data_IF_433749932940
#
_entry.id   IF_433749932940
#
_cell.length_a   1.000
_cell.length_b   1.000
_cell.length_c   1.000
_cell.angle_alpha   90.00
_cell.angle_beta   90.00
_cell.angle_gamma   90.00
#
_symmetry.space_group_name_H-M   'P 1'
#
loop_
_entity.id
_entity.type
_entity.pdbx_description
1 polymer ?
#
# COMPACT_ATOMS: atom_id res chain seq x y z
N UNK A 1 -1.02 -3.32 13.98
CA UNK A 1 -2.13 -4.45 13.57
C UNK A 1 -3.09 -4.48 13.32
N UNK A 2 -3.87 -3.71 13.57
CA UNK A 2 -5.29 -2.87 13.90
C UNK A 2 -5.59 -2.76 12.02
N UNK A 3 -5.22 -1.70 11.66
CA UNK A 3 -5.63 -1.22 9.80
C UNK A 3 -5.89 -2.04 9.04
N UNK A 4 -4.54 -3.39 9.23
CA UNK A 4 -4.56 -4.44 8.42
C UNK A 4 -5.24 -5.67 8.83
N UNK A 5 -6.08 -5.64 10.11
CA UNK A 5 -7.31 -6.52 10.67
C UNK A 5 -8.47 -5.73 9.65
N UNK A 6 -8.66 -4.64 9.89
CA UNK A 6 -9.44 -3.66 9.25
C UNK A 6 -10.16 -4.12 7.36
N UNK A 7 -9.00 -4.18 7.27
CA UNK A 7 -8.77 -4.44 5.39
C UNK A 7 -9.64 -5.51 5.28
N UNK A 8 -8.85 -6.85 6.09
CA UNK A 8 -9.14 -8.15 5.65
C UNK A 8 -10.60 -8.09 6.42
N UNK A 9 -11.48 -7.71 7.14
CA UNK A 9 -12.95 -8.06 7.00
C UNK A 9 -13.28 -7.36 6.44
N UNK A 10 -13.15 -5.83 5.97
CA UNK A 10 -13.68 -5.60 4.54
C UNK A 10 -13.99 -6.38 3.28
N UNK A 11 -12.83 -7.15 3.22
CA UNK A 11 -12.57 -8.00 1.72
C UNK A 11 -13.43 -9.32 2.13
N UNK A 12 -13.50 -9.39 3.54
CA UNK A 12 -14.25 -11.02 3.59
C UNK A 12 -15.47 -10.30 3.54
N UNK A 13 -16.44 -9.45 4.21
CA UNK A 13 -17.74 -8.52 3.94
C UNK A 13 -18.41 -8.67 2.79
N UNK A 14 -17.04 -7.87 1.77
CA UNK A 14 -17.77 -8.29 0.24
C UNK A 14 -17.80 -9.15 -0.06
N UNK A 15 -16.58 -9.88 -0.29
CA UNK A 15 -17.20 -11.23 -1.05
C UNK A 15 -18.71 -12.29 -0.49
N UNK A 16 -18.72 -12.13 1.01
CA UNK A 16 -19.92 -12.06 1.63
C UNK A 16 -21.52 -11.29 0.52
N UNK A 17 -20.88 -10.13 0.14
CA UNK A 17 -22.02 -9.55 -0.18
C UNK A 17 -22.31 -10.04 -1.85
N UNK A 18 -20.86 -9.46 -2.43
CA UNK A 18 -21.11 -10.32 -3.94
C UNK A 18 -22.20 -11.91 -4.10
N UNK A 19 -21.69 -13.07 -2.84
CA UNK A 19 -22.35 -13.83 -2.85
C UNK A 19 -23.70 -14.07 -2.50
N UNK A 20 -24.47 -13.40 -1.80
CA UNK A 20 -25.38 -12.67 -1.46
C UNK A 20 -26.46 -11.99 -2.76
N UNK A 21 -25.92 -11.08 -3.30
CA UNK A 21 -26.61 -10.75 -4.87
C UNK A 21 -26.67 -11.83 -5.60
N UNK A 22 -25.50 -12.51 -5.77
CA UNK A 22 -25.33 -13.75 -6.90
C UNK A 22 -26.25 -14.78 -6.56
N UNK A 23 -26.32 -14.68 -5.59
CA UNK A 23 -27.65 -15.74 -4.96
C UNK A 23 -28.81 -15.24 -5.00
N UNK A 24 -29.55 -13.82 -4.43
CA UNK A 24 -30.54 -13.53 -5.01
C UNK A 24 -31.04 -13.24 -6.25
N UNK A 25 -29.93 -12.56 -7.55
CA UNK A 25 -30.40 -12.95 -8.56
C UNK A 25 -30.85 -14.40 -9.31
N UNK A 26 -29.33 -15.19 -8.89
CA UNK A 26 -30.19 -16.58 -9.39
C UNK A 26 -31.50 -17.44 -8.60
N UNK A 27 -32.24 -16.64 -7.92
CA UNK A 27 -32.93 -17.28 -7.07
C UNK A 27 -34.10 -16.60 -7.97
N UNK A 28 -34.13 -15.09 -8.53
CA UNK A 28 -35.08 -14.38 -8.86
C UNK A 28 -35.31 -13.99 -7.88
N UNK A 29 -34.81 -13.58 -6.57
CA UNK A 29 -35.43 -13.27 -5.59
C UNK A 29 -34.99 -11.35 -5.42
N UNK A 30 -36.00 -10.84 -5.42
CA UNK A 30 -35.50 -9.27 -4.88
C UNK A 30 -35.53 -9.16 -3.09
N UNK A 31 -34.14 -8.31 -3.32
CA UNK A 31 -33.70 -7.90 -1.55
C UNK A 31 -34.67 -6.88 -1.51
N UNK A 32 -34.60 -6.44 -0.04
CA UNK A 32 -35.30 -5.67 0.72
C UNK A 32 -34.34 -4.50 0.57
N UNK A 33 -34.79 -3.40 0.88
CA UNK A 33 -34.49 -2.36 1.01
C UNK A 33 -33.32 -2.08 2.23
N UNK A 34 -33.72 -2.90 2.98
CA UNK A 34 -32.54 -2.66 4.20
C UNK A 34 -31.22 -3.93 3.99
N UNK A 35 -31.57 -4.22 3.57
CA UNK A 35 -30.51 -5.38 2.49
C UNK A 35 -30.07 -4.98 1.71
N UNK A 36 -30.71 -4.36 0.54
CA UNK A 36 -29.84 -3.10 0.02
C UNK A 36 -28.53 -2.09 0.50
N UNK A 37 -29.16 -1.59 1.26
CA UNK A 37 -28.80 -0.68 2.06
C UNK A 37 -27.58 -1.43 2.41
N UNK A 38 -27.59 -2.87 3.35
CA UNK A 38 -26.06 -3.10 4.22
C UNK A 38 -24.93 -3.40 3.24
N UNK A 39 -25.87 -3.96 1.77
CA UNK A 39 -24.85 -4.45 0.70
C UNK A 39 -24.02 -3.46 0.35
N UNK A 40 -24.71 -2.40 0.25
CA UNK A 40 -23.88 -1.20 -0.38
C UNK A 40 -23.01 -0.65 0.41
N UNK A 41 -23.09 -0.09 1.79
CA UNK A 41 -22.45 0.07 3.31
C UNK A 41 -21.09 -0.91 2.66
N UNK A 42 -21.35 -2.29 2.71
CA UNK A 42 -20.05 -3.17 2.41
C UNK A 42 -19.28 -2.80 1.41
N UNK A 43 -20.02 -2.52 0.11
CA UNK A 43 -19.17 -2.50 -0.83
C UNK A 43 -18.51 -1.19 -0.78
N UNK A 44 -19.19 -0.06 -0.24
CA UNK A 44 -18.51 1.16 -0.07
C UNK A 44 -17.19 1.26 0.83
N UNK A 45 -17.65 0.85 2.03
CA UNK A 45 -16.16 0.20 2.83
C UNK A 45 -15.13 -0.26 2.44
N UNK A 46 -15.40 -1.61 1.36
CA UNK A 46 -14.55 -2.16 0.96
C UNK A 46 -13.45 -1.44 -0.62
N UNK A 47 -14.56 -0.68 -1.57
CA UNK A 47 -14.00 0.42 -2.06
C UNK A 47 -12.99 1.85 -1.37
N UNK A 48 -13.43 2.35 -0.41
CA UNK A 48 -12.06 3.05 0.38
C UNK A 48 -11.29 2.82 1.33
N UNK A 49 -11.37 1.27 1.46
CA UNK A 49 -10.30 0.34 1.70
C UNK A 49 -9.42 0.24 0.85
N UNK A 50 -9.69 -0.10 -0.06
CA UNK A 50 -9.18 -0.61 -1.41
C UNK A 50 -8.02 0.36 -2.05
N UNK A 51 -8.51 1.64 -2.25
CA UNK A 51 -7.82 2.93 -2.56
C UNK A 51 -7.30 3.44 -1.63
N UNK A 52 -7.38 3.65 -0.40
CA UNK A 52 -6.43 3.86 0.48
C UNK A 52 -4.86 2.89 0.40
N UNK A 53 -4.78 1.51 0.47
CA UNK A 53 -4.20 0.65 0.12
C UNK A 53 -3.71 0.90 -1.00
N UNK A 54 -4.12 1.27 -2.54
CA UNK A 54 -3.35 1.52 -3.40
C UNK A 54 -2.38 2.82 -3.03
N UNK A 55 -3.17 3.81 -2.39
CA UNK A 55 -2.38 4.90 -2.36
C UNK A 55 -1.28 5.09 -1.44
N UNK A 56 -1.62 4.24 -0.33
CA UNK A 56 -0.14 4.01 0.28
C UNK A 56 0.86 3.20 -0.17
N UNK A 57 0.35 2.28 -1.26
CA UNK A 57 1.43 1.45 -1.74
C UNK A 57 2.25 2.30 -2.72
N UNK A 58 1.64 3.38 -3.42
CA UNK A 58 1.89 4.61 -4.59
C UNK A 58 2.89 5.26 -3.63
N UNK A 59 2.58 5.86 -2.54
CA UNK A 59 3.46 6.76 -1.94
C UNK A 59 4.75 5.98 -1.03
N UNK A 60 4.89 4.39 -0.84
CA UNK A 60 5.90 3.92 -0.74
C UNK A 60 6.95 3.61 -1.85
N UNK A 61 6.02 3.22 -2.83
CA UNK A 61 7.17 3.28 -3.88
C UNK A 61 7.78 4.63 -4.34
N UNK A 62 7.11 5.13 -4.07
CA UNK A 62 7.34 7.18 -4.35
C UNK A 62 8.98 7.26 -3.75
N UNK A 63 9.06 7.29 -2.38
CA UNK A 63 9.59 6.98 -1.46
C UNK A 63 10.87 6.17 -1.27
N UNK A 64 10.54 4.76 -1.84
CA UNK A 64 11.66 3.88 -2.73
C UNK A 64 12.74 4.42 -3.63
N UNK A 65 11.57 5.09 -4.75
CA UNK A 65 12.60 5.41 -5.75
C UNK A 65 13.41 6.37 -5.64
N UNK A 66 13.25 7.59 -4.23
CA UNK A 66 13.46 8.67 -4.72
C UNK A 66 15.36 8.16 -3.19
N UNK A 67 14.89 7.09 -1.98
CA UNK A 67 15.80 6.50 -1.68
C UNK A 67 16.75 5.78 -2.36
N UNK A 68 16.19 5.56 -3.58
CA UNK A 68 17.78 4.54 -4.21
C UNK A 68 17.95 5.35 -5.29
N UNK A 69 17.75 6.52 -5.76
CA UNK A 69 18.09 7.76 -6.53
C UNK A 69 19.52 8.31 -5.47
N UNK A 70 18.89 8.65 -4.17
CA UNK A 70 20.11 9.27 -3.35
C UNK A 70 20.78 8.24 -2.89
N UNK A 71 20.66 7.30 -2.63
CA UNK A 71 21.52 6.15 -2.34
C UNK A 71 22.83 6.19 -4.13
N UNK A 72 22.13 6.05 -5.02
CA UNK A 72 22.84 6.04 -6.45
C UNK A 72 23.54 7.36 -6.57
N UNK A 73 23.44 8.46 -6.18
CA UNK A 73 23.95 9.80 -6.54
C UNK A 73 24.82 9.91 -4.95
N UNK A 74 24.77 9.25 -4.24
CA UNK A 74 25.78 8.54 -2.82
C UNK A 74 27.16 7.89 -3.79
N UNK A 75 26.66 6.42 -4.15
CA UNK A 75 27.41 6.12 -4.98
C UNK A 75 28.58 6.14 -6.11
N UNK A 76 27.72 7.48 -6.89
CA UNK A 76 28.55 7.98 -7.41
C UNK A 76 29.97 8.83 -7.18
N UNK A 77 29.54 9.84 -6.17
CA UNK A 77 30.38 10.34 -5.61
C UNK A 77 30.06 11.67 -6.19
N UNK A 78 29.20 12.31 -6.34
CA UNK A 78 28.64 13.45 -6.70
C UNK A 78 28.06 14.07 -5.27
N UNK A 79 27.11 13.71 -4.83
CA UNK A 79 27.11 14.49 -3.62
C UNK A 79 28.18 14.93 -2.24
N UNK A 80 27.86 16.09 -1.85
CA UNK A 80 28.99 16.56 -0.66
C UNK A 80 28.86 15.09 0.74
N UNK A 81 28.03 14.95 0.52
CA UNK A 81 28.14 13.95 1.87
C UNK A 81 29.39 12.54 1.49
N UNK A 82 29.16 12.22 -0.30
CA UNK A 82 29.87 11.15 -0.51
C UNK A 82 31.48 11.62 -0.52
N UNK A 83 31.01 13.15 -0.91
CA UNK A 83 33.04 13.52 -1.16
C UNK A 83 33.43 14.05 0.26
N UNK A 84 32.65 14.27 1.11
CA UNK A 84 33.04 14.21 2.85
C UNK A 84 33.71 12.83 3.03
N UNK A 85 33.14 11.88 3.02
CA UNK A 85 33.17 10.39 3.50
C UNK A 85 34.51 9.68 2.84
N UNK A 86 34.56 9.96 1.16
CA UNK A 86 35.68 9.68 0.38
C UNK A 86 36.91 10.36 1.38
N UNK A 87 37.08 11.51 1.76
CA UNK A 87 37.88 12.51 2.00
C UNK A 87 38.55 12.11 3.53
N UNK A 88 37.11 11.59 4.53
CA UNK A 88 37.29 10.89 5.86
C UNK A 88 38.23 9.54 5.66
N UNK A 89 38.00 8.56 4.50
CA UNK A 89 38.12 6.89 4.43
C UNK A 89 39.84 7.12 4.25
N UNK A 90 40.02 8.48 2.94
CA UNK A 90 41.47 8.38 2.98
C UNK A 90 42.38 9.12 4.24
N UNK A 91 41.81 9.98 5.13
CA UNK A 91 42.09 10.42 6.39
C UNK A 91 42.40 9.01 7.41
N UNK A 92 41.72 8.59 7.50
CA UNK A 92 41.98 7.50 8.32
C UNK A 92 42.14 5.87 7.70
N UNK A 93 42.99 6.14 6.57
CA UNK A 93 43.60 4.86 5.83
C UNK A 93 42.78 3.78 5.76
N UNK A 94 41.63 3.69 5.59
CA UNK A 94 40.38 2.47 5.08
C UNK A 94 40.71 2.89 3.84
N UNK A 95 41.49 2.56 2.74
CA UNK A 95 41.88 2.00 1.63
C UNK A 95 43.30 1.17 1.51
N UNK A 96 43.62 -0.09 2.65
CA UNK A 96 44.67 -0.54 3.02
C UNK A 96 44.43 -1.42 3.95
N UNK A 97 43.27 -2.54 2.41
CA UNK A 97 43.87 -4.18 2.82
C UNK A 97 42.41 -4.41 1.19
#
# INVERSE_FOLDING_TARGET
MQRQVIAKNAAAGYKTALKIEQQAKEAGISLDKDTMRRLEKITSRYIEAAKKAEFQKFQSDQAHKMRQQKAEAFRSGTTAAAKKQRKEDYRTGGWGK
#
